data_IF_086078409335
#
_entry.id   IF_086078409335
#
_cell.length_a   1.000
_cell.length_b   1.000
_cell.length_c   1.000
_cell.angle_alpha   90.00
_cell.angle_beta   90.00
_cell.angle_gamma   90.00
#
_symmetry.space_group_name_H-M   'P 1'
#
loop_
_entity.id
_entity.type
_entity.pdbx_description
1 polymer ?
#
# COMPACT_ATOMS: atom_id res chain seq x y z
N UNK A 1 -2.25 6.61 3.15
CA UNK A 1 -1.65 5.82 2.52
C UNK A 1 -1.48 5.35 0.98
N UNK A 2 -1.09 5.30 0.12
CA UNK A 2 -0.99 4.95 -1.25
C UNK A 2 -0.84 3.44 -1.33
N UNK A 3 -2.03 2.22 -1.26
CA UNK A 3 -1.80 1.30 -1.85
C UNK A 3 -1.70 0.73 -3.41
N UNK A 4 -0.57 0.20 -3.99
CA UNK A 4 -0.55 -0.17 -5.16
C UNK A 4 -0.54 -1.76 -5.37
N UNK A 5 -1.56 -1.66 -6.65
CA UNK A 5 -1.44 -3.82 -6.45
C UNK A 5 0.00 -4.01 -7.59
N UNK A 6 0.13 -5.41 -7.24
CA UNK A 6 1.59 -5.77 -7.62
C UNK A 6 1.79 -5.67 -9.31
N UNK A 7 0.67 -6.28 -9.86
CA UNK A 7 0.61 -5.79 -11.27
C UNK A 7 0.79 -4.43 -11.95
N UNK A 8 0.22 -3.57 -11.16
CA UNK A 8 0.85 -2.18 -11.52
C UNK A 8 2.34 -2.08 -10.91
N UNK A 9 2.68 -2.59 -10.38
CA UNK A 9 4.58 -2.30 -10.42
C UNK A 9 5.19 -3.37 -11.26
N UNK A 10 4.29 -4.08 -11.88
CA UNK A 10 4.95 -5.24 -12.81
C UNK A 10 5.31 -4.14 -14.37
N UNK A 11 3.72 -3.74 -14.30
CA UNK A 11 3.35 -2.77 -15.09
C UNK A 11 4.46 -1.64 -15.75
N UNK A 12 4.30 -0.82 -14.45
CA UNK A 12 5.84 -0.42 -14.76
C UNK A 12 7.57 -0.31 -14.77
N UNK A 13 7.79 -1.78 -14.18
CA UNK A 13 8.71 -2.37 -14.22
C UNK A 13 8.98 -2.51 -15.80
N UNK A 14 8.33 -3.00 -16.53
CA UNK A 14 8.37 -3.56 -18.37
C UNK A 14 8.08 -1.93 -18.29
N UNK A 15 7.78 -1.18 -18.28
CA UNK A 15 7.65 0.23 -18.98
C UNK A 15 9.10 0.88 -19.04
N UNK A 16 10.07 0.93 -18.25
CA UNK A 16 11.29 1.25 -17.74
C UNK A 16 12.46 0.68 -18.61
N UNK A 17 11.58 -0.84 -19.30
CA UNK A 17 13.00 -0.85 -19.99
C UNK A 17 13.68 -0.44 -21.02
N UNK A 18 12.99 0.40 -22.15
CA UNK A 18 12.94 1.09 -22.80
C UNK A 18 13.00 2.50 -22.87
N UNK A 19 12.73 3.24 -21.85
CA UNK A 19 12.35 4.50 -21.67
C UNK A 19 13.73 5.14 -21.15
N UNK A 20 14.11 6.01 -21.94
CA UNK A 20 14.97 6.98 -21.56
C UNK A 20 14.51 7.55 -19.98
N UNK A 21 13.44 7.69 -20.11
CA UNK A 21 12.96 8.87 -18.46
C UNK A 21 13.20 7.80 -17.43
N UNK A 22 13.45 6.77 -17.21
CA UNK A 22 14.15 5.46 -16.31
C UNK A 22 15.30 5.21 -15.91
N UNK A 23 16.33 5.53 -17.17
CA UNK A 23 17.70 5.71 -16.46
C UNK A 23 17.99 6.48 -15.65
N UNK A 24 18.85 5.77 -15.01
CA UNK A 24 19.71 6.81 -13.16
C UNK A 24 19.22 7.19 -12.31
N UNK A 25 17.79 7.22 -12.62
CA UNK A 25 16.83 8.24 -11.78
C UNK A 25 16.07 6.67 -11.01
N UNK A 26 15.57 7.94 -9.19
CA UNK A 26 14.44 7.14 -8.96
C UNK A 26 13.28 7.33 -9.13
N UNK A 27 12.13 6.73 -9.40
CA UNK A 27 10.77 7.14 -10.13
C UNK A 27 9.85 6.60 -8.34
N UNK A 28 9.93 7.72 -8.07
CA UNK A 28 8.05 7.67 -7.51
C UNK A 28 6.88 6.77 -8.03
N UNK A 29 6.60 5.94 -7.23
CA UNK A 29 5.22 5.21 -7.20
C UNK A 29 4.86 4.85 -5.99
N UNK A 30 3.21 5.10 -6.26
CA UNK A 30 2.56 4.74 -5.18
C UNK A 30 0.86 4.62 -6.10
N UNK A 31 -0.18 4.05 -5.29
CA UNK A 31 -1.59 3.86 -5.57
C UNK A 31 -1.77 4.93 -6.11
N UNK A 32 -3.03 4.85 -7.17
CA UNK A 32 -3.88 6.08 -7.66
C UNK A 32 -4.45 6.75 -7.08
N UNK A 33 -5.05 6.51 -5.57
CA UNK A 33 -5.62 7.71 -4.24
C UNK A 33 -4.97 6.70 -3.08
N UNK A 34 -4.79 8.14 -1.80
CA UNK A 34 -4.54 7.63 -1.01
C UNK A 34 -5.57 7.18 -0.02
N UNK A 35 -5.71 6.58 0.86
CA UNK A 35 -6.40 6.09 1.91
C UNK A 35 -6.88 5.60 3.35
N UNK A 36 -7.28 6.06 3.97
CA UNK A 36 -6.97 5.52 5.39
C UNK A 36 -6.97 3.86 6.23
N UNK A 37 -6.41 3.44 7.02
CA UNK A 37 -6.64 1.69 6.79
C UNK A 37 -7.91 1.82 7.39
N UNK A 38 -8.78 2.55 7.68
CA UNK A 38 -10.33 2.47 8.29
C UNK A 38 -11.24 2.73 7.17
N UNK A 39 -10.61 3.24 5.98
CA UNK A 39 -11.24 3.47 4.48
C UNK A 39 -10.67 1.17 3.78
N UNK A 40 -9.70 0.97 4.03
CA UNK A 40 -9.21 -0.33 3.90
C UNK A 40 -10.38 -1.02 3.88
N UNK A 41 -10.22 -0.90 6.06
CA UNK A 41 -11.22 -2.22 6.43
C UNK A 41 -12.56 -1.90 5.47
N UNK A 42 -13.28 -0.10 5.51
CA UNK A 42 -14.66 -0.73 5.16
C UNK A 42 -14.79 -1.14 3.37
N UNK A 43 -13.96 -0.71 2.79
CA UNK A 43 -13.46 -1.17 1.67
C UNK A 43 -13.73 -2.19 1.66
N UNK A 44 -13.40 -3.74 2.25
CA UNK A 44 -13.39 -4.93 2.33
C UNK A 44 -14.87 -5.44 2.95
N UNK A 45 -15.26 -4.79 4.41
CA UNK A 45 -16.51 -5.17 4.75
C UNK A 45 -17.35 -5.04 3.61
N UNK A 46 -17.71 -3.63 2.93
CA UNK A 46 -18.27 -3.43 1.63
C UNK A 46 -18.71 -4.33 0.62
N UNK A 47 -17.04 -4.80 -0.13
CA UNK A 47 -17.28 -5.88 -1.18
C UNK A 47 -17.49 -7.58 -0.70
N UNK A 48 -17.07 -7.46 0.74
CA UNK A 48 -17.37 -9.07 1.01
C UNK A 48 -18.59 -9.13 2.06
N UNK A 49 -19.12 -8.45 1.98
CA UNK A 49 -21.22 -8.30 2.64
C UNK A 49 -21.04 -8.58 3.93
N UNK A 50 -20.00 -8.22 5.28
CA UNK A 50 -20.40 -8.58 6.27
C UNK A 50 -19.12 -7.44 6.98
N UNK A 51 -19.09 -7.09 7.98
CA UNK A 51 -18.18 -6.36 9.30
C UNK A 51 -17.04 -7.65 9.68
N UNK A 52 -15.90 -6.56 9.86
CA UNK A 52 -14.99 -7.46 10.43
C UNK A 52 -14.56 -6.90 11.56
N UNK A 53 -14.37 -8.07 13.03
CA UNK A 53 -13.83 -7.81 13.50
C UNK A 53 -12.52 -6.77 13.94
N UNK A 54 -12.26 -5.60 14.06
CA UNK A 54 -11.57 -4.53 14.36
C UNK A 54 -10.43 -4.67 15.77
N UNK A 55 -9.39 -4.88 15.57
CA UNK A 55 -8.64 -4.67 16.54
C UNK A 55 -7.45 -3.40 16.63
N UNK A 56 -7.79 -2.75 17.40
CA UNK A 56 -7.35 -1.73 17.24
C UNK A 56 -5.68 -1.72 18.53
N UNK A 57 -4.31 -1.17 17.81
CA UNK A 57 -3.59 -1.07 18.36
C UNK A 57 -3.12 0.08 18.84
N UNK A 58 -2.94 0.16 19.80
CA UNK A 58 -1.78 1.81 20.95
C UNK A 58 -0.65 2.05 20.03
N UNK A 59 -0.13 2.96 19.06
CA UNK A 59 0.69 3.50 18.63
C UNK A 59 2.05 3.04 19.97
N UNK A 60 2.08 3.48 21.00
CA UNK A 60 2.28 3.22 22.05
C UNK A 60 3.36 1.87 22.44
N UNK A 61 1.93 0.73 22.33
CA UNK A 61 2.20 -0.49 22.39
C UNK A 61 3.24 -1.31 21.44
N UNK A 62 2.78 -0.97 20.08
CA UNK A 62 3.54 -1.08 18.71
C UNK A 62 5.38 -0.43 19.31
N UNK A 63 5.23 0.99 19.77
CA UNK A 63 6.88 1.14 20.07
C UNK A 63 7.29 0.47 21.20
N UNK A 64 7.11 -0.13 22.25
CA UNK A 64 7.35 -1.31 23.17
C UNK A 64 7.63 -2.66 22.08
N UNK A 65 6.64 -3.07 21.46
CA UNK A 65 7.09 -3.85 21.05
C UNK A 65 7.98 -3.96 19.33
N UNK A 66 8.55 -3.20 19.05
CA UNK A 66 9.20 -2.51 18.25
C UNK A 66 10.81 -2.65 18.59
N UNK A 67 10.65 -2.38 20.26
CA UNK A 67 12.11 -2.16 21.01
C UNK A 67 12.45 -3.46 21.51
N UNK A 68 11.37 -4.50 21.52
CA UNK A 68 11.52 -5.52 22.45
C UNK A 68 11.55 -6.78 21.57
N UNK A 69 11.37 -6.56 20.07
CA UNK A 69 11.99 -7.37 18.74
C UNK A 69 12.74 -7.27 18.65
N UNK A 70 13.17 -9.24 18.90
CA UNK A 70 14.96 -9.15 18.14
C UNK A 70 14.62 -10.02 17.19
N UNK A 71 13.49 -10.60 16.14
CA UNK A 71 13.17 -10.70 15.09
C UNK A 71 12.96 -9.69 14.18
N UNK A 72 14.01 -9.83 13.13
CA UNK A 72 14.06 -9.36 12.34
C UNK A 72 12.71 -8.44 11.30
N UNK A 73 11.93 -9.81 11.00
CA UNK A 73 10.61 -9.87 10.17
C UNK A 73 9.48 -9.43 11.35
N UNK A 74 9.59 -9.45 12.53
CA UNK A 74 8.38 -9.07 13.30
C UNK A 74 9.06 -7.55 12.90
N UNK A 75 10.01 -7.34 13.65
CA UNK A 75 10.73 -6.05 14.04
C UNK A 75 10.21 -5.02 12.55
N UNK A 76 10.54 -5.39 11.24
CA UNK A 76 9.91 -4.78 9.66
C UNK A 76 8.73 -4.64 9.85
N UNK A 77 7.83 -5.94 10.51
CA UNK A 77 6.64 -5.28 10.33
C UNK A 77 5.83 -4.22 11.62
N UNK A 78 6.34 -4.32 13.01
CA UNK A 78 5.94 -3.33 13.23
C UNK A 78 6.50 -2.05 13.38
N UNK A 79 7.63 -1.93 12.60
CA UNK A 79 7.97 -0.94 12.26
C UNK A 79 7.30 0.04 10.74
N UNK A 80 6.53 -1.28 10.01
CA UNK A 80 5.81 -0.69 9.36
C UNK A 80 4.37 0.08 10.10
N UNK A 81 3.85 -0.66 10.95
CA UNK A 81 2.46 -0.31 11.33
C UNK A 81 2.60 0.96 12.43
N UNK A 82 3.62 1.24 13.15
CA UNK A 82 4.17 2.39 13.96
C UNK A 82 4.36 3.85 12.41
N UNK A 83 5.04 3.55 11.44
CA UNK A 83 4.97 4.50 10.10
C UNK A 83 3.81 4.88 9.73
N UNK A 84 2.69 3.89 9.59
CA UNK A 84 1.20 4.19 9.28
C UNK A 84 0.68 4.91 10.37
N UNK A 85 0.84 4.13 11.76
CA UNK A 85 -0.22 5.12 12.63
C UNK A 85 0.58 6.78 13.29
N UNK A 86 1.77 7.09 12.47
CA UNK A 86 2.17 8.07 12.47
C UNK A 86 2.15 9.05 11.38
N UNK A 87 1.08 8.35 10.54
CA UNK A 87 0.26 9.30 9.22
C UNK A 87 1.66 8.98 7.73
N UNK A 88 2.64 7.95 8.12
CA UNK A 88 3.51 7.73 6.86
C UNK A 88 2.28 7.97 5.97
N UNK A 89 2.99 8.49 4.42
CA UNK A 89 2.59 8.51 3.31
C UNK A 89 3.29 8.04 2.24
N UNK A 90 3.25 7.28 1.24
CA UNK A 90 4.24 6.91 0.55
C UNK A 90 4.57 8.30 -0.28
N UNK A 91 3.51 9.19 -0.52
CA UNK A 91 3.26 10.27 -0.72
C UNK A 91 4.04 10.78 -2.18
N UNK A 92 3.45 9.92 -3.53
CA UNK A 92 4.24 10.51 -4.56
C UNK A 92 2.90 10.31 -5.73
N UNK A 93 2.82 11.10 -6.38
CA UNK A 93 1.59 11.02 -7.56
C UNK A 93 2.63 9.63 -9.01
N UNK A 94 2.16 8.76 -9.38
CA UNK A 94 3.02 8.35 -9.98
C UNK A 94 3.29 8.98 -11.22
N UNK A 95 4.27 9.75 -11.60
CA UNK A 95 4.63 10.31 -13.03
C UNK A 95 3.76 9.62 -14.55
N UNK A 96 2.94 9.67 -14.42
CA UNK A 96 1.91 9.37 -15.28
C UNK A 96 2.52 9.88 -16.71
N UNK A 97 2.87 11.64 -17.02
CA UNK A 97 3.40 11.64 -18.15
C UNK A 97 4.59 10.68 -19.19
N UNK A 98 4.88 10.35 -18.09
CA UNK A 98 6.28 9.52 -18.32
C UNK A 98 6.06 8.14 -18.63
N UNK A 99 5.26 7.22 -18.17
CA UNK A 99 4.70 6.30 -17.54
C UNK A 99 3.50 6.18 -17.80
N UNK A 100 2.70 6.36 -19.23
CA UNK A 100 1.00 6.10 -19.37
C UNK A 100 0.58 4.92 -18.53
N UNK A 101 -0.10 4.69 -18.01
CA UNK A 101 -0.71 3.73 -17.24
C UNK A 101 -2.15 3.73 -16.46
N UNK A 102 -3.08 2.88 -16.61
CA UNK A 102 -4.33 2.59 -15.88
C UNK A 102 -3.86 2.05 -14.29
N UNK A 103 -3.99 2.69 -13.25
CA UNK A 103 -3.81 2.15 -11.99
C UNK A 103 -4.87 1.22 -11.52
N UNK A 104 -4.94 0.35 -10.88
CA UNK A 104 -5.92 -0.62 -10.05
C UNK A 104 -6.31 0.77 -8.65
N UNK A 105 -7.71 0.94 -8.81
CA UNK A 105 -7.68 1.73 -7.50
C UNK A 105 -7.77 0.09 -6.16
N UNK A 106 -7.74 0.87 -5.28
CA UNK A 106 -8.01 -0.13 -3.89
C UNK A 106 -9.51 -0.61 -3.92
N UNK A 107 -10.35 -0.27 -4.31
CA UNK A 107 -11.87 -0.81 -4.43
C UNK A 107 -11.79 -1.77 -5.47
N UNK A 108 -11.28 -1.61 -6.51
CA UNK A 108 -10.73 -2.51 -7.81
C UNK A 108 -10.19 -3.63 -7.46
N UNK A 109 -9.15 -3.62 -6.80
CA UNK A 109 -8.59 -4.63 -5.97
C UNK A 109 -9.32 -5.35 -4.95
N UNK A 110 -10.06 -4.71 -4.37
CA UNK A 110 -10.70 -5.42 -3.20
C UNK A 110 -12.20 -6.11 -4.07
N UNK A 111 -12.61 -5.65 -4.63
CA UNK A 111 -13.60 -6.10 -5.31
C UNK A 111 -13.28 -7.83 -6.09
N UNK A 112 -11.90 -7.28 -7.23
CA UNK A 112 -11.08 -8.28 -7.89
C UNK A 112 -11.08 -9.92 -6.52
N UNK A 113 -10.80 -9.53 -5.61
CA UNK A 113 -10.42 -10.50 -4.44
C UNK A 113 -11.29 -10.86 -4.21
N UNK A 114 -12.75 -10.23 -3.52
CA UNK A 114 -13.95 -10.97 -3.15
C UNK A 114 -14.85 -11.69 -4.74
N UNK A 115 -14.80 -11.48 -5.64
CA UNK A 115 -14.62 -12.70 -6.69
C UNK A 115 -14.54 -13.45 -7.14
N UNK A 116 -12.98 -14.12 -6.55
CA UNK A 116 -12.31 -15.43 -6.34
C UNK A 116 -12.46 -15.76 -5.06
N UNK A 117 -12.96 -15.67 -4.36
CA UNK A 117 -13.10 -16.05 -2.96
C UNK A 117 -14.71 -17.05 -2.69
#
# INVERSE_FOLDING_TARGET
MRYVATADVAELAVQCVDNPAARNTVIPFGGPEPISQWDAVKLFEEEFGRPFSVTEIPAQALQTQWKASENPMEKSFVSLMLGVARGFDAGMDPPFEKFPMQLTTPREFVRRMARNN
#
